data_IF_746555874746
#
_entry.id   IF_746555874746
#
_cell.length_a   1.000
_cell.length_b   1.000
_cell.length_c   1.000
_cell.angle_alpha   90.00
_cell.angle_beta   90.00
_cell.angle_gamma   90.00
#
_symmetry.space_group_name_H-M   'P 1'
#
loop_
_entity.id
_entity.type
_entity.pdbx_description
1 polymer ?
#
# COMPACT_ATOMS: atom_id res chain seq x y z
N UNK A 1 -4.89 9.11 -12.45
CA UNK A 1 -3.63 8.72 -12.49
C UNK A 1 -3.80 7.37 -11.88
N UNK A 2 -3.54 6.12 -12.50
CA UNK A 2 -3.82 4.83 -11.75
C UNK A 2 -2.02 5.03 -11.66
N UNK A 3 -1.99 4.22 -9.88
CA UNK A 3 -0.45 4.26 -9.66
C UNK A 3 0.11 2.55 -9.95
N UNK A 4 1.31 2.72 -10.58
CA UNK A 4 1.10 1.46 -10.91
C UNK A 4 3.02 1.24 -10.67
N UNK A 5 3.56 0.98 -9.14
CA UNK A 5 4.79 0.31 -9.17
C UNK A 5 4.77 -1.08 -9.19
N UNK A 6 5.68 -1.62 -10.67
CA UNK A 6 5.95 -3.11 -10.61
C UNK A 6 6.59 -3.76 -9.56
N UNK A 7 6.17 -5.29 -9.80
CA UNK A 7 6.86 -5.99 -8.94
C UNK A 7 8.04 -5.93 -9.32
N UNK A 8 8.68 -6.44 -8.43
CA UNK A 8 10.49 -6.32 -8.34
C UNK A 8 11.06 -5.27 -8.44
N UNK A 9 10.36 -3.91 -8.67
CA UNK A 9 10.86 -2.77 -8.37
C UNK A 9 12.02 -2.49 -7.03
N UNK A 10 13.07 -2.03 -6.87
CA UNK A 10 13.73 -1.97 -5.70
C UNK A 10 12.72 -0.87 -5.01
N UNK A 11 12.72 -0.88 -3.30
CA UNK A 11 12.03 -0.23 -2.53
C UNK A 11 12.35 1.15 -2.68
N UNK A 12 13.45 1.78 -2.86
CA UNK A 12 13.65 3.19 -2.58
C UNK A 12 13.33 3.75 -4.37
N UNK A 13 13.32 2.75 -5.26
CA UNK A 13 12.64 3.29 -6.11
C UNK A 13 10.85 3.61 -6.45
N UNK A 14 10.41 2.45 -5.28
CA UNK A 14 9.19 2.85 -5.14
C UNK A 14 8.72 3.53 -4.53
N UNK A 15 9.52 4.10 -3.22
CA UNK A 15 9.63 5.24 -2.76
C UNK A 15 9.53 6.69 -3.58
N UNK A 16 10.38 6.63 -4.42
CA UNK A 16 10.23 7.63 -5.10
C UNK A 16 9.02 8.17 -5.57
N UNK A 17 8.42 7.12 -6.80
CA UNK A 17 7.28 7.00 -7.79
C UNK A 17 6.17 7.08 -6.35
N UNK A 18 6.04 6.89 -5.27
CA UNK A 18 5.09 6.98 -4.27
C UNK A 18 4.82 8.20 -4.41
N UNK A 19 6.63 8.78 -3.66
CA UNK A 19 6.29 10.62 -3.47
C UNK A 19 5.85 11.60 -4.53
N UNK A 20 6.35 11.33 -6.02
CA UNK A 20 5.69 11.85 -7.39
C UNK A 20 4.12 12.22 -7.37
N UNK A 21 3.92 10.76 -7.34
CA UNK A 21 2.07 10.94 -6.95
C UNK A 21 1.67 11.36 -5.37
N UNK A 22 2.71 12.19 -4.83
CA UNK A 22 2.25 12.90 -3.59
C UNK A 22 1.42 11.99 -2.81
N UNK A 23 2.54 10.58 -2.35
CA UNK A 23 1.92 9.85 -1.02
C UNK A 23 3.22 9.82 -0.10
N UNK A 24 2.80 9.94 0.85
CA UNK A 24 3.94 9.58 1.99
C UNK A 24 3.98 8.54 2.61
N UNK A 25 5.50 7.86 2.58
CA UNK A 25 5.32 6.26 3.25
C UNK A 25 5.90 6.21 4.30
N UNK A 26 5.45 5.37 5.35
CA UNK A 26 6.45 4.75 6.44
C UNK A 26 6.67 3.87 6.16
N UNK A 27 7.88 2.97 6.80
CA UNK A 27 7.82 1.73 6.97
C UNK A 27 7.01 1.05 7.99
N UNK A 28 6.44 -0.39 8.03
CA UNK A 28 5.86 -0.67 8.72
C UNK A 28 6.66 -2.11 9.11
N UNK A 29 7.07 -2.46 10.20
CA UNK A 29 7.65 -3.77 10.42
C UNK A 29 6.63 -4.96 11.15
N UNK A 30 6.91 -6.13 10.86
CA UNK A 30 6.11 -6.60 11.60
C UNK A 30 4.47 -6.39 11.77
N UNK A 31 3.57 -6.00 10.25
CA UNK A 31 2.66 -5.01 10.57
C UNK A 31 1.30 -6.35 10.45
N UNK A 32 0.11 -5.57 10.29
CA UNK A 32 -1.03 -5.95 10.29
C UNK A 32 -1.90 -5.43 9.32
N UNK A 33 -1.92 -5.99 8.28
CA UNK A 33 -3.32 -5.10 7.47
C UNK A 33 -4.36 -5.90 6.66
N UNK A 34 -5.49 -5.30 6.60
CA UNK A 34 -6.19 -5.76 5.25
C UNK A 34 -6.24 -5.23 4.00
N UNK A 35 -6.32 -5.85 3.14
CA UNK A 35 -6.08 -5.09 1.80
C UNK A 35 -7.50 -5.68 1.23
N UNK A 36 -8.05 -4.68 0.01
CA UNK A 36 -8.43 -5.20 -0.74
C UNK A 36 -7.88 -5.86 -2.59
N UNK A 37 -8.54 -6.63 -2.42
CA UNK A 37 -8.01 -7.88 -3.12
C UNK A 37 -8.91 -8.75 -4.30
N UNK A 38 -8.49 -8.41 -5.39
CA UNK A 38 -9.15 -8.96 -6.86
C UNK A 38 -9.24 -10.19 -6.32
N UNK A 39 -10.25 -11.17 -6.16
CA UNK A 39 -10.75 -12.63 -5.76
C UNK A 39 -10.71 -13.76 -7.35
N UNK A 40 -10.46 -15.12 -7.17
CA UNK A 40 -10.14 -15.90 -8.40
C UNK A 40 -11.23 -15.47 -9.21
N UNK A 41 -12.47 -15.04 -8.67
CA UNK A 41 -14.20 -15.06 -9.14
C UNK A 41 -14.50 -13.63 -10.11
N UNK A 42 -13.40 -12.56 -9.94
CA UNK A 42 -13.27 -11.28 -9.94
C UNK A 42 -13.95 -9.95 -9.52
N UNK A 43 -14.36 -10.59 -7.68
CA UNK A 43 -14.74 -9.68 -6.95
C UNK A 43 -13.43 -9.26 -6.34
N UNK A 44 -13.89 -7.97 -5.32
CA UNK A 44 -13.15 -7.92 -4.69
C UNK A 44 -13.55 -8.27 -3.03
N UNK A 45 -12.15 -8.71 -2.62
CA UNK A 45 -12.59 -9.46 -1.18
C UNK A 45 -11.47 -8.52 -0.36
N UNK A 46 -11.74 -9.03 1.25
CA UNK A 46 -10.58 -8.54 1.96
C UNK A 46 -9.95 -9.62 2.48
N UNK A 47 -8.75 -9.11 2.32
CA UNK A 47 -7.55 -10.33 2.87
C UNK A 47 -6.93 -9.73 3.93
N UNK A 48 -6.73 -10.54 4.47
CA UNK A 48 -5.99 -10.16 5.79
C UNK A 48 -4.28 -10.65 6.00
N UNK A 49 -3.45 -9.85 6.24
CA UNK A 49 -2.28 -9.70 5.89
C UNK A 49 -1.52 -9.90 7.52
N UNK A 50 -0.63 -10.75 8.09
CA UNK A 50 -0.33 -10.84 9.54
C UNK A 50 0.98 -11.00 9.33
N UNK A 51 2.15 -10.16 10.18
CA UNK A 51 3.36 -10.71 10.16
C UNK A 51 4.35 -10.01 9.39
N UNK A 52 4.29 -9.16 8.37
CA UNK A 52 4.36 -8.62 6.99
C UNK A 52 4.95 -7.18 7.38
N UNK A 53 6.22 -7.20 6.11
CA UNK A 53 7.13 -6.12 6.28
C UNK A 53 6.49 -5.22 5.06
N UNK A 54 5.88 -3.93 5.06
CA UNK A 54 5.44 -3.00 4.16
C UNK A 54 5.68 -1.68 4.30
N UNK A 55 5.32 -1.05 3.31
CA UNK A 55 5.93 0.96 3.20
C UNK A 55 3.99 1.27 3.15
N UNK A 56 2.94 1.35 4.20
CA UNK A 56 2.23 1.95 4.30
C UNK A 56 2.46 3.67 3.42
N UNK A 57 1.82 3.98 2.64
CA UNK A 57 2.05 5.22 2.01
C UNK A 57 0.44 5.62 2.19
N UNK A 58 0.59 7.11 2.45
CA UNK A 58 -1.49 7.78 2.62
C UNK A 58 -1.27 9.46 1.97
N UNK A 59 -1.82 9.82 1.07
CA UNK A 59 -2.04 10.65 0.42
C UNK A 59 -3.18 11.21 1.10
N UNK A 60 -2.97 12.47 1.83
CA UNK A 60 -3.96 13.76 2.49
C UNK A 60 -3.92 14.66 1.26
N UNK A 61 -5.55 14.94 0.96
CA UNK A 61 -6.02 15.89 0.45
C UNK A 61 -6.50 17.31 1.17
N UNK A 62 -5.55 18.10 1.29
CA UNK A 62 -5.93 19.38 1.98
C UNK A 62 -7.15 20.07 1.98
N UNK A 63 -8.02 20.11 1.20
CA UNK A 63 -9.54 20.13 1.44
C UNK A 63 -10.77 19.70 2.39
N UNK A 64 -11.27 20.87 3.49
CA UNK A 64 -11.64 19.71 4.23
C UNK A 64 -13.30 18.85 4.44
N UNK A 65 -13.06 17.82 3.19
CA UNK A 65 -14.67 17.03 3.24
C UNK A 65 -13.98 15.80 3.04
N UNK A 66 -14.78 15.02 4.38
CA UNK A 66 -14.40 13.05 4.72
C UNK A 66 -13.51 12.65 3.80
N UNK A 67 -12.53 12.14 4.35
CA UNK A 67 -11.77 11.02 4.37
C UNK A 67 -12.26 9.99 3.02
N UNK A 68 -11.12 10.34 2.29
CA UNK A 68 -10.76 9.87 0.94
C UNK A 68 -9.07 9.88 1.07
N UNK A 69 -9.14 9.47 1.84
CA UNK A 69 -7.31 9.18 1.65
C UNK A 69 -7.32 7.95 0.59
N UNK A 70 -6.72 8.45 0.04
CA UNK A 70 -6.06 6.62 -1.00
C UNK A 70 -4.95 6.70 -0.32
N UNK A 71 -4.56 5.31 0.35
CA UNK A 71 -4.19 4.55 1.48
C UNK A 71 -3.47 3.26 -0.13
N UNK A 72 -1.78 2.99 0.07
CA UNK A 72 -1.57 2.09 -0.13
C UNK A 72 -0.19 1.41 0.31
N UNK A 73 -0.16 0.17 0.57
CA UNK A 73 1.11 -0.61 0.89
C UNK A 73 1.90 -1.17 -0.52
N UNK A 74 3.10 -1.10 -0.53
CA UNK A 74 3.85 -2.13 -1.04
C UNK A 74 4.44 -3.29 -0.04
N UNK A 75 4.41 -4.15 -0.43
CA UNK A 75 4.37 -5.47 0.57
C UNK A 75 6.22 -5.66 -0.19
N UNK A 76 7.19 -6.07 0.88
CA UNK A 76 8.49 -5.93 0.42
C UNK A 76 9.22 -7.46 0.91
N UNK A 77 9.85 -8.33 -0.27
CA UNK A 77 10.46 -9.20 0.14
C UNK A 77 11.69 -9.08 1.07
N UNK A 78 12.29 -10.42 1.20
CA UNK A 78 13.67 -10.09 2.20
C UNK A 78 14.88 -9.42 1.02
N UNK A 79 14.98 -9.15 -0.01
CA UNK A 79 15.37 -8.89 -0.38
C UNK A 79 15.34 -7.03 -0.68
N UNK A 80 14.59 -6.73 0.01
CA UNK A 80 13.83 -5.18 0.00
C UNK A 80 13.59 -5.15 -1.69
N UNK A 81 12.41 -5.67 -2.40
CA UNK A 81 12.01 -5.56 -3.87
C UNK A 81 10.72 -5.66 -3.41
N UNK A 82 9.87 -4.44 -4.27
CA UNK A 82 8.25 -4.67 -4.32
C UNK A 82 7.55 -5.88 -4.67
N UNK A 83 7.42 -6.52 -4.25
CA UNK A 83 6.73 -8.23 -3.90
C UNK A 83 5.23 -8.01 -4.65
N UNK A 84 4.33 -6.88 -3.87
CA UNK A 84 2.63 -6.53 -4.29
C UNK A 84 2.45 -5.51 -3.80
N UNK A 85 1.93 -4.66 -4.57
CA UNK A 85 0.90 -3.07 -4.33
C UNK A 85 -0.06 -3.71 -4.12
N UNK A 86 -0.70 -3.22 -3.01
CA UNK A 86 -2.35 -3.27 -2.49
C UNK A 86 -2.55 -1.57 -2.47
N UNK A 87 -3.52 -1.21 -2.98
CA UNK A 87 -4.48 -0.42 -3.50
C UNK A 87 -5.94 -0.45 -2.54
N UNK A 88 -5.64 0.35 -1.63
CA UNK A 88 -6.91 0.81 -0.48
C UNK A 88 -6.72 -0.26 0.49
N UNK A 89 -6.34 0.06 1.92
CA UNK A 89 -6.29 -0.62 3.22
C UNK A 89 -7.22 0.24 3.96
N UNK A 90 -8.20 -0.49 5.01
CA UNK A 90 -8.47 -0.13 5.98
C UNK A 90 -7.33 -0.34 7.26
N UNK A 91 -7.27 0.67 7.96
CA UNK A 91 -6.51 0.07 8.59
C UNK A 91 -6.49 -0.08 10.01
N UNK A 92 -7.21 -1.65 9.88
CA UNK A 92 -7.39 -2.27 11.51
C UNK A 92 -6.01 -1.96 11.74
N UNK A 93 -6.29 -1.32 12.73
CA UNK A 93 -5.11 -0.69 14.09
C UNK A 93 -6.56 -1.38 14.95
N UNK A 94 -6.03 -1.43 16.71
CA UNK A 94 -6.89 -1.21 17.64
C UNK A 94 -7.58 0.29 17.70
#
# INVERSE_FOLDING_TARGET
MRLEVPVGTLVDDGVRIMSRCGYSCRRVTDGRFVAMTPTPEGNLGDVAHDHIDFLACHRTYQYGLVSVTRSAALVLDSEGRVREVLTRFDSVGP
#
